data_IF_054484166423
#
_entry.id   IF_054484166423
#
_cell.length_a   1.000
_cell.length_b   1.000
_cell.length_c   1.000
_cell.angle_alpha   90.00
_cell.angle_beta   90.00
_cell.angle_gamma   90.00
#
_symmetry.space_group_name_H-M   'P 1'
#
loop_
_entity.id
_entity.type
_entity.pdbx_description
1 polymer ?
#
# COMPACT_ATOMS: atom_id res chain seq x y z
N UNK A 1 7.97 -4.47 9.11
CA UNK A 1 6.35 -4.11 8.21
C UNK A 1 6.57 -2.97 7.70
N UNK A 2 7.12 -1.43 7.87
CA UNK A 2 7.44 -0.87 6.94
C UNK A 2 8.80 -1.14 7.01
N UNK A 3 9.58 -0.33 6.68
CA UNK A 3 10.87 -0.27 5.50
C UNK A 3 11.46 0.69 4.75
N UNK A 4 12.43 1.48 5.01
CA UNK A 4 12.77 2.70 4.31
C UNK A 4 13.11 2.19 2.62
N UNK A 5 13.48 1.11 2.34
CA UNK A 5 13.38 0.56 0.79
C UNK A 5 12.36 0.16 0.05
N UNK A 6 11.73 0.52 1.25
CA UNK A 6 10.00 -0.21 0.34
C UNK A 6 9.08 1.52 0.70
N UNK A 7 9.55 2.98 0.62
CA UNK A 7 9.16 3.68 0.95
C UNK A 7 9.40 4.47 -0.38
N UNK A 8 8.63 4.93 -1.46
CA UNK A 8 9.68 5.64 -2.55
C UNK A 8 8.65 6.79 -2.94
N UNK A 9 9.06 7.48 -3.11
CA UNK A 9 8.36 8.70 -4.07
C UNK A 9 8.78 8.36 -6.00
N UNK A 10 7.83 8.57 -6.82
CA UNK A 10 8.42 8.29 -8.43
C UNK A 10 7.21 9.53 -8.68
N UNK A 11 8.44 9.58 -9.94
CA UNK A 11 7.63 10.43 -11.17
C UNK A 11 7.34 9.64 -12.29
N UNK A 12 7.20 8.36 -11.96
CA UNK A 12 6.95 7.63 -13.23
C UNK A 12 5.14 7.80 -13.82
N UNK A 13 4.95 8.24 -14.83
CA UNK A 13 3.42 7.96 -14.96
C UNK A 13 3.17 6.33 -15.53
N UNK A 14 1.95 5.98 -15.20
CA UNK A 14 1.23 4.46 -15.40
C UNK A 14 -0.07 4.60 -15.84
N UNK A 15 -0.24 4.06 -17.03
CA UNK A 15 -1.03 3.94 -17.79
C UNK A 15 -2.28 3.78 -17.20
N UNK A 16 -2.49 3.26 -16.08
CA UNK A 16 -3.67 2.90 -15.84
C UNK A 16 -3.17 2.49 -13.87
N UNK A 17 -4.12 1.80 -13.37
CA UNK A 17 -3.94 1.48 -11.83
C UNK A 17 -2.82 -0.15 -12.13
N UNK A 18 -3.65 -0.83 -12.57
CA UNK A 18 -2.93 -2.47 -13.06
C UNK A 18 -1.80 -1.91 -13.18
N UNK A 19 -1.15 -1.55 -14.25
CA UNK A 19 0.31 -0.99 -14.41
C UNK A 19 1.04 -0.86 -13.25
N UNK A 20 0.69 -0.13 -12.83
CA UNK A 20 1.47 0.67 -11.01
C UNK A 20 1.30 -0.61 -10.26
N UNK A 21 0.15 -1.12 -10.13
CA UNK A 21 -0.06 -2.73 -9.29
C UNK A 21 1.59 -3.52 -10.12
N UNK A 22 1.60 -4.11 -10.77
CA UNK A 22 2.19 -5.25 -11.65
C UNK A 22 3.71 -4.73 -11.18
N UNK A 23 4.10 -3.58 -11.75
CA UNK A 23 5.27 -3.02 -11.31
C UNK A 23 6.01 -2.72 -9.89
N UNK A 24 5.07 -2.53 -8.83
CA UNK A 24 5.01 -1.70 -7.55
C UNK A 24 5.28 -3.47 -6.93
N UNK A 25 4.27 -4.27 -7.38
CA UNK A 25 4.10 -5.86 -6.67
C UNK A 25 5.41 -6.73 -7.28
N UNK A 26 6.59 -5.85 -7.98
CA UNK A 26 7.35 -6.60 -8.17
C UNK A 26 8.86 -6.22 -8.10
N UNK A 27 8.54 -5.29 -7.19
CA UNK A 27 9.82 -4.24 -6.39
C UNK A 27 10.26 -5.32 -5.72
N UNK A 28 11.99 -5.97 -5.69
CA UNK A 28 12.41 -6.58 -5.20
C UNK A 28 12.54 -5.82 -3.65
N UNK A 29 12.24 -7.71 -2.80
CA UNK A 29 12.34 -7.39 -1.20
C UNK A 29 12.61 -8.82 -0.87
N UNK A 30 12.76 -8.87 0.28
CA UNK A 30 12.81 -10.15 1.33
C UNK A 30 11.62 -10.95 1.78
N UNK A 31 10.23 -10.23 1.41
CA UNK A 31 8.99 -10.50 2.07
C UNK A 31 8.63 -11.26 0.71
N UNK A 32 8.13 -11.24 -0.16
CA UNK A 32 7.96 -12.28 -1.61
C UNK A 32 8.68 -12.82 -2.11
N UNK A 33 8.51 -14.67 -1.94
CA UNK A 33 9.12 -15.07 -2.46
C UNK A 33 8.71 -15.80 -4.22
N UNK A 34 7.69 -14.96 -4.40
CA UNK A 34 6.84 -14.85 -6.36
C UNK A 34 6.40 -13.43 -6.09
N UNK A 35 7.37 -12.98 -6.63
CA UNK A 35 6.46 -12.08 -7.36
C UNK A 35 5.28 -12.05 -8.00
N UNK A 36 5.46 -12.75 -9.52
CA UNK A 36 4.06 -13.14 -10.28
C UNK A 36 2.64 -13.27 -9.89
N UNK A 37 2.63 -14.20 -8.61
CA UNK A 37 1.70 -15.16 -7.94
C UNK A 37 1.27 -13.87 -6.79
N UNK A 38 1.95 -12.92 -6.07
CA UNK A 38 1.65 -11.65 -5.31
C UNK A 38 0.67 -10.93 -6.30
N UNK A 39 1.53 -10.42 -6.95
CA UNK A 39 0.88 -9.68 -8.24
C UNK A 39 -0.15 -9.98 -8.71
N UNK A 40 -0.40 -11.09 -9.46
CA UNK A 40 -1.71 -11.42 -9.71
C UNK A 40 -2.63 -11.63 -8.40
N UNK A 41 -2.59 -12.20 -7.30
CA UNK A 41 -3.52 -11.95 -6.17
C UNK A 41 -4.11 -10.68 -5.77
N UNK A 42 -3.17 -9.19 -5.95
CA UNK A 42 -3.20 -8.23 -5.64
C UNK A 42 -4.25 -7.61 -6.71
N UNK A 43 -4.09 -7.93 -8.02
CA UNK A 43 -4.82 -7.08 -9.20
C UNK A 43 -6.32 -8.54 -8.74
N UNK A 44 -6.57 -9.77 -8.08
CA UNK A 44 -7.30 -10.24 -8.41
C UNK A 44 -8.57 -9.31 -7.07
N UNK A 45 -8.03 -9.26 -6.33
CA UNK A 45 -8.37 -8.74 -5.05
C UNK A 45 -8.51 -7.51 -5.51
N UNK A 46 -7.91 -6.41 -6.31
CA UNK A 46 -8.23 -5.06 -6.53
C UNK A 46 -9.49 -5.38 -7.91
N UNK A 47 -9.99 -6.01 -8.48
CA UNK A 47 -10.66 -6.75 -9.37
C UNK A 47 -12.09 -7.45 -8.67
N UNK A 48 -12.07 -7.16 -7.22
CA UNK A 48 -13.35 -7.44 -6.16
C UNK A 48 -14.20 -6.20 -6.04
N UNK A 49 -13.38 -5.35 -5.34
CA UNK A 49 -13.74 -3.71 -5.33
C UNK A 49 -12.27 -3.28 -5.38
N UNK A 50 -12.60 -1.83 -5.84
CA UNK A 50 -11.77 -1.05 -5.95
C UNK A 50 -10.98 -0.83 -4.74
N UNK A 51 -9.63 -0.59 -4.13
CA UNK A 51 -9.09 -0.19 -2.64
C UNK A 51 -8.87 0.95 -2.93
N UNK A 52 -9.25 2.09 -3.74
CA UNK A 52 -9.51 3.46 -3.37
C UNK A 52 -10.21 3.94 -1.75
N UNK A 53 -10.24 4.69 -1.08
CA UNK A 53 -10.42 4.93 0.26
C UNK A 53 -10.38 6.65 0.05
N UNK A 54 -10.38 7.49 -0.79
CA UNK A 54 -10.12 9.15 -0.81
C UNK A 54 -9.12 9.39 -0.48
N UNK A 55 -9.34 10.60 -0.74
CA UNK A 55 -8.00 11.71 -0.13
C UNK A 55 -6.65 11.15 -1.27
N UNK A 56 -6.92 10.48 -2.20
CA UNK A 56 -6.34 10.31 -3.10
C UNK A 56 -5.13 9.09 -2.65
N UNK A 57 -5.90 8.25 -1.84
CA UNK A 57 -5.21 7.16 -1.22
C UNK A 57 -5.97 5.67 -1.63
N UNK A 58 -4.91 5.14 -2.02
CA UNK A 58 -5.18 3.49 -2.44
C UNK A 58 -4.70 2.19 -1.64
N UNK A 59 -4.87 1.26 -1.18
CA UNK A 59 -4.17 0.21 -0.24
C UNK A 59 -4.47 -1.15 -1.32
N UNK A 60 -4.42 -1.34 -2.26
CA UNK A 60 -4.15 -2.61 -2.78
C UNK A 60 -3.21 -3.52 -2.04
N UNK A 61 -3.90 -4.56 -2.15
CA UNK A 61 -3.41 -5.60 -0.78
C UNK A 61 -3.65 -7.23 -1.69
N UNK A 62 -3.10 -8.13 -1.05
CA UNK A 62 -3.41 -9.53 -0.86
C UNK A 62 -2.73 -10.52 0.38
N UNK A 63 -3.66 -11.39 0.76
CA UNK A 63 -3.06 -12.42 1.56
C UNK A 63 -2.47 -13.66 0.57
N UNK A 64 -1.53 -13.64 0.41
CA UNK A 64 -0.59 -14.90 -0.63
C UNK A 64 -0.27 -15.82 0.11
N UNK A 65 0.07 -16.87 -0.05
CA UNK A 65 1.24 -18.05 0.30
C UNK A 65 2.66 -17.60 -0.52
N UNK A 66 2.93 -16.54 -1.06
CA UNK A 66 3.45 -16.28 -1.90
C UNK A 66 4.56 -14.82 -1.29
N UNK A 67 3.70 -14.38 0.10
CA UNK A 67 4.16 -13.72 1.16
C UNK A 67 4.50 -14.33 2.61
N UNK A 68 6.01 -14.04 3.00
CA UNK A 68 6.61 -14.98 3.89
C UNK A 68 6.36 -14.01 4.78
N UNK A 69 6.89 -12.77 5.03
CA UNK A 69 6.07 -11.51 6.18
C UNK A 69 5.47 -10.56 5.69
N UNK A 70 4.47 -10.26 7.03
CA UNK A 70 3.49 -8.92 6.23
C UNK A 70 4.70 -7.88 6.03
N UNK A 71 4.26 -7.19 5.14
CA UNK A 71 5.07 -5.64 4.92
C UNK A 71 3.74 -4.53 4.27
N UNK A 72 3.97 -3.14 3.77
CA UNK A 72 3.81 -2.43 3.52
C UNK A 72 4.47 -1.75 2.28
N UNK A 73 4.50 -1.24 1.27
CA UNK A 73 4.94 -0.71 0.67
C UNK A 73 4.35 0.63 -0.20
N UNK A 74 4.95 1.73 0.89
CA UNK A 74 4.22 3.03 0.23
C UNK A 74 4.85 3.74 -0.79
N UNK A 75 4.11 4.02 -1.73
CA UNK A 75 4.53 4.75 -2.95
C UNK A 75 3.29 6.64 -3.10
N UNK A 76 4.35 7.07 -3.47
CA UNK A 76 3.96 8.52 -4.04
C UNK A 76 4.51 8.71 -5.03
N UNK A 77 3.02 8.80 -6.05
CA UNK A 77 2.97 9.38 -7.03
C UNK A 77 3.39 10.81 -7.22
N UNK A 78 3.86 11.10 -7.87
CA UNK A 78 4.26 12.40 -7.77
C UNK A 78 3.64 13.28 -9.01
N UNK A 79 3.36 12.60 -9.99
CA UNK A 79 2.36 12.95 -11.01
C UNK A 79 1.05 11.76 -10.96
N UNK A 80 0.39 11.83 -10.28
CA UNK A 80 -0.13 10.82 -10.05
C UNK A 80 -0.59 9.54 -10.56
N UNK A 81 -2.12 9.02 -10.25
CA UNK A 81 -2.11 7.98 -10.70
C UNK A 81 -3.68 7.67 -11.27
N UNK A 82 -4.08 7.29 -12.32
CA UNK A 82 -5.51 7.26 -12.35
C UNK A 82 -5.82 5.95 -12.13
N UNK A 83 -6.98 5.82 -10.88
CA UNK A 83 -7.72 4.73 -10.30
C UNK A 83 -9.02 4.55 -10.38
N UNK A 84 -9.18 3.84 -11.51
CA UNK A 84 -10.90 2.92 -11.77
C UNK A 84 -11.32 2.76 -10.73
N UNK A 85 -12.64 2.85 -10.26
CA UNK A 85 -13.25 2.33 -8.97
C UNK A 85 -14.87 2.46 -9.64
N UNK A 86 -15.57 1.93 -8.43
CA UNK A 86 -17.01 1.83 -8.45
C UNK A 86 -17.78 3.05 -8.91
N UNK A 87 -17.42 4.55 -8.54
CA UNK A 87 -17.55 5.57 -9.03
C UNK A 87 -17.25 6.39 -10.12
N UNK A 88 -16.11 5.93 -10.53
CA UNK A 88 -15.90 6.24 -11.88
C UNK A 88 -14.07 5.99 -11.83
N UNK A 89 -13.47 7.14 -11.51
CA UNK A 89 -11.99 7.59 -11.85
C UNK A 89 -11.17 8.41 -11.20
N UNK A 90 -10.55 8.09 -10.31
CA UNK A 90 -10.25 9.38 -9.57
C UNK A 90 -8.80 9.06 -9.50
N UNK A 91 -7.86 10.40 -8.87
CA UNK A 91 -6.33 10.54 -8.84
C UNK A 91 -5.85 9.89 -7.78
N UNK A 92 -5.05 9.15 -7.68
CA UNK A 92 -4.37 8.52 -6.20
C UNK A 92 -2.71 8.94 -6.58
N UNK A 93 -2.60 9.86 -5.39
CA UNK A 93 -1.20 10.29 -5.27
C UNK A 93 -0.73 9.12 -4.49
N UNK A 94 -1.31 8.36 -3.55
CA UNK A 94 -0.34 8.02 -2.39
C UNK A 94 -1.41 6.06 -3.08
N UNK A 95 0.18 5.41 -2.54
CA UNK A 95 -0.48 3.92 -2.73
C UNK A 95 -0.19 3.50 -1.33
N UNK A 96 -0.70 2.58 -0.72
CA UNK A 96 0.28 1.39 0.12
C UNK A 96 -0.24 0.56 -0.32
N UNK A 97 0.45 -0.29 -0.56
CA UNK A 97 0.61 -1.84 -0.95
C UNK A 97 0.80 -2.97 0.11
N UNK A 98 -0.40 -4.20 0.12
CA UNK A 98 0.00 -4.43 2.01
C UNK A 98 -0.09 -5.93 1.52
N UNK A 99 1.04 -6.79 2.04
CA UNK A 99 1.23 -8.48 1.53
C UNK A 99 1.15 -9.12 2.73
N UNK A 100 0.13 -10.11 3.04
CA UNK A 100 0.28 -10.65 4.17
C UNK A 100 0.18 -12.34 4.21
N UNK A 101 1.14 -13.03 5.11
CA UNK A 101 1.17 -14.41 4.99
C UNK A 101 -0.15 -14.89 4.44
N UNK A 102 -0.83 -16.03 3.94
CA UNK A 102 -1.42 -17.19 3.94
C UNK A 102 -2.23 -17.53 5.16
N UNK A 103 -0.61 -18.17 6.14
CA UNK A 103 -0.71 -19.08 7.21
C UNK A 103 -1.03 -18.52 8.35
N UNK A 104 -0.54 -16.99 8.37
CA UNK A 104 -0.92 -16.31 9.22
C UNK A 104 -2.22 -15.80 10.04
N UNK A 105 -2.99 -16.18 9.01
CA UNK A 105 -4.41 -15.94 8.86
C UNK A 105 -5.07 -14.51 9.22
N UNK A 106 -6.11 -14.38 8.74
CA UNK A 106 -6.99 -12.95 8.73
C UNK A 106 -7.06 -12.48 10.18
N UNK A 107 -6.73 -12.58 11.24
CA UNK A 107 -6.58 -11.97 12.17
C UNK A 107 -5.44 -10.88 12.07
N UNK A 108 -3.99 -11.01 11.86
CA UNK A 108 -3.06 -9.97 11.59
C UNK A 108 -2.97 -9.20 10.34
N UNK A 109 -3.58 -10.07 9.53
CA UNK A 109 -4.04 -9.07 8.23
C UNK A 109 -5.13 -8.00 8.84
N UNK A 110 -6.06 -8.20 8.99
CA UNK A 110 -7.17 -7.06 9.75
C UNK A 110 -6.78 -6.23 10.94
N UNK A 111 -5.84 -6.61 11.73
CA UNK A 111 -5.19 -5.77 12.47
C UNK A 111 -4.06 -4.48 11.77
N UNK A 112 -3.63 -4.79 10.92
CA UNK A 112 -2.91 -3.90 10.20
C UNK A 112 -3.75 -2.95 9.22
N UNK A 113 -4.31 -3.50 8.15
CA UNK A 113 -5.65 -2.55 7.78
C UNK A 113 -6.32 -1.58 8.66
N UNK A 114 -6.82 -2.04 9.96
CA UNK A 114 -7.56 -1.14 10.57
C UNK A 114 -6.56 -0.37 11.32
N UNK A 115 -5.35 -0.91 11.82
CA UNK A 115 -4.69 0.24 12.06
C UNK A 115 -4.23 1.35 10.96
N UNK A 116 -3.49 0.96 9.80
CA UNK A 116 -3.45 1.76 8.59
C UNK A 116 -4.13 2.96 8.59
N UNK A 117 -5.73 2.27 8.18
CA UNK A 117 -6.90 2.87 7.90
C UNK A 117 -7.30 3.97 8.97
N UNK A 118 -7.30 3.72 10.71
CA UNK A 118 -7.58 4.30 12.03
C UNK A 118 -6.61 5.29 11.20
N UNK A 119 -5.17 5.77 11.35
CA UNK A 119 -4.43 6.92 11.46
C UNK A 119 -4.77 7.48 10.25
N UNK A 120 -4.91 7.35 9.07
CA UNK A 120 -5.34 7.47 7.91
C UNK A 120 -6.71 8.32 7.76
N UNK A 121 -7.47 8.05 8.36
CA UNK A 121 -8.78 8.99 8.70
C UNK A 121 -9.07 9.90 9.96
N UNK A 122 -7.42 10.32 10.59
CA UNK A 122 -7.14 10.93 11.47
C UNK A 122 -6.79 12.21 10.74
N UNK A 123 -7.56 13.34 11.39
CA UNK A 123 -6.95 14.33 10.01
C UNK A 123 -5.89 15.17 10.48
N UNK A 124 -5.46 14.80 11.71
CA UNK A 124 -3.77 15.70 11.61
C UNK A 124 -3.02 14.50 11.35
N UNK A 125 -2.70 13.47 11.41
CA UNK A 125 -1.90 12.14 10.87
C UNK A 125 -1.67 12.38 9.56
N UNK A 126 -2.62 12.44 8.80
CA UNK A 126 -3.54 12.46 7.09
C UNK A 126 -2.71 13.46 6.82
N UNK A 127 -3.03 14.89 7.02
CA UNK A 127 -1.98 16.49 6.32
C UNK A 127 -0.90 15.89 6.73
N UNK A 128 -0.32 15.76 7.94
CA UNK A 128 0.96 15.16 7.98
C UNK A 128 1.75 14.55 6.71
N UNK A 129 0.75 12.84 6.71
CA UNK A 129 1.76 11.88 5.96
C UNK A 129 1.03 12.83 4.70
N UNK A 130 0.49 12.84 4.39
CA UNK A 130 0.23 13.41 2.45
C UNK A 130 0.89 14.58 1.92
N UNK A 131 1.60 15.71 2.62
CA UNK A 131 2.44 16.27 2.56
C UNK A 131 4.35 16.13 3.34
N UNK A 132 4.28 14.67 3.18
CA UNK A 132 5.78 14.90 3.64
C UNK A 132 6.22 15.01 1.90
N UNK A 133 7.57 15.93 2.20
CA UNK A 133 8.54 15.92 0.78
C UNK A 133 9.85 14.96 0.78
N UNK A 134 9.81 13.53 1.28
CA UNK A 134 10.68 12.79 1.37
C UNK A 134 10.15 11.72 1.42
N UNK A 135 11.11 10.62 1.68
CA UNK A 135 10.56 8.47 1.43
C UNK A 135 11.31 8.93 3.27
N UNK A 136 12.06 9.46 3.50
CA UNK A 136 12.40 9.42 4.89
C UNK A 136 11.22 10.11 5.78
N UNK A 137 10.81 10.71 5.35
CA UNK A 137 10.45 11.80 6.69
C UNK A 137 8.96 10.99 6.74
N UNK A 138 8.12 10.72 5.18
CA UNK A 138 7.34 9.47 5.29
C UNK A 138 7.34 8.04 6.34
N UNK A 139 8.75 7.52 5.89
CA UNK A 139 8.87 6.36 6.65
C UNK A 139 9.11 6.31 7.90
N UNK A 140 9.07 7.82 8.86
CA UNK A 140 9.14 8.30 10.28
C UNK A 140 7.58 8.09 10.74
N UNK A 141 6.97 8.40 9.79
CA UNK A 141 5.34 8.55 10.03
C UNK A 141 5.18 7.07 10.11
N UNK A 142 5.10 6.34 9.10
CA UNK A 142 4.50 5.19 9.13
C UNK A 142 5.45 4.16 10.06
N UNK A 143 6.23 4.29 10.44
CA UNK A 143 7.15 3.54 11.31
C UNK A 143 6.39 3.81 12.88
N UNK A 144 6.32 5.24 13.21
CA UNK A 144 5.26 5.34 14.46
C UNK A 144 4.20 4.88 13.96
N UNK A 145 3.24 4.45 13.31
CA UNK A 145 1.95 3.31 13.29
C UNK A 145 2.20 2.09 13.86
N UNK A 146 3.54 1.70 13.25
CA UNK A 146 4.16 0.26 13.65
C UNK A 146 4.22 0.00 15.07
N UNK A 147 4.77 0.57 15.79
CA UNK A 147 5.20 0.64 17.33
C UNK A 147 4.07 1.24 17.66
N UNK A 148 2.45 1.61 17.43
CA UNK A 148 1.51 1.43 17.84
C UNK A 148 1.10 0.61 17.78
N UNK A 149 0.73 -0.41 16.84
CA UNK A 149 0.82 -1.88 17.27
C UNK A 149 1.47 -2.62 17.96
N UNK A 150 1.85 -2.76 18.08
CA UNK A 150 3.31 -3.60 18.88
C UNK A 150 2.97 -3.26 20.58
N UNK A 151 2.09 -2.05 20.71
CA UNK A 151 1.78 -1.88 22.36
C UNK A 151 0.40 -2.46 22.63
#
# INVERSE_FOLDING_TARGET
>A
MFAKELTIFTDKVYRDKYEAIEDIAHLPNEFVNNYDEYAKAVIDRENVIATYIGYGIAIPHAISAAVNHAFVIYVKFLNGCAWANEDGEDRVDHMMMIGVPADKGSTQHLKILAELSKNLMHEDFREKFLNTKSPEESYELLKSIEKEMEA
#
